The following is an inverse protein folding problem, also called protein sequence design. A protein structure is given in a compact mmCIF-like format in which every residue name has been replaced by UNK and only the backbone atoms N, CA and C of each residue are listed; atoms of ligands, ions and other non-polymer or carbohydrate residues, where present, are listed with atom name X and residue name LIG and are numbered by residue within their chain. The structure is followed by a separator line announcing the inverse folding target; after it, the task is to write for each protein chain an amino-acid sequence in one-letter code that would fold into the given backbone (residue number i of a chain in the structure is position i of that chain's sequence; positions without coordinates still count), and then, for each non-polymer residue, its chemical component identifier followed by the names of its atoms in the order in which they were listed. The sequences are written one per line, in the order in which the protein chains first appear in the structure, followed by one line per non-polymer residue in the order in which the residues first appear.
data_IF_731552370811
#
_entry.id   IF_731552370811
#
_cell.length_a   1.000
_cell.length_b   1.000
_cell.length_c   1.000
_cell.angle_alpha   90.00
_cell.angle_beta   90.00
_cell.angle_gamma   90.00
#
_symmetry.space_group_name_H-M   'P 1'
#
loop_
_entity.id
_entity.type
_entity.pdbx_description
1 polymer ?
#
# COMPACT_ATOMS: atom_id res chain seq x y z
N UNK A 1 -5.82 -1.06 2.07
CA UNK A 1 -5.77 -1.17 0.92
C UNK A 1 -6.07 -2.08 -0.47
N UNK A 2 -7.45 -2.16 -0.11
CA UNK A 2 -8.52 -2.69 -1.42
C UNK A 2 -8.88 -1.94 -1.96
N UNK A 3 -9.39 -0.50 -1.37
CA UNK A 3 -10.19 0.70 -2.07
C UNK A 3 -8.78 1.48 -2.77
N UNK A 4 -7.72 1.49 -2.68
CA UNK A 4 -6.67 2.10 -3.28
C UNK A 4 -6.38 1.34 -4.17
N UNK A 5 -6.25 -0.25 -4.12
CA UNK A 5 -5.92 -0.74 -5.60
C UNK A 5 -7.29 -0.58 -6.17
N UNK A 6 -8.51 -0.83 -6.42
CA UNK A 6 -9.45 -0.60 -6.99
C UNK A 6 -9.31 0.68 -7.95
N UNK A 7 -9.22 1.79 -6.89
CA UNK A 7 -8.75 3.06 -7.28
C UNK A 7 -7.79 3.12 -8.30
N UNK A 8 -6.26 2.64 -7.91
CA UNK A 8 -5.51 2.61 -9.11
C UNK A 8 -6.03 2.03 -10.13
N UNK A 9 -6.32 0.52 -10.39
CA UNK A 9 -6.62 0.06 -11.38
C UNK A 9 -7.87 0.72 -12.29
N UNK A 10 -8.75 1.41 -11.68
CA UNK A 10 -9.74 2.52 -12.66
C UNK A 10 -9.06 3.44 -13.27
N UNK A 11 -8.08 3.93 -12.46
CA UNK A 11 -7.05 5.66 -12.92
C UNK A 11 -6.59 4.91 -13.76
N UNK A 12 -6.33 3.67 -14.59
CA UNK A 12 -5.10 3.03 -15.28
C UNK A 12 -6.09 2.88 -16.30
N UNK A 13 -7.56 2.29 -16.00
CA UNK A 13 -8.60 1.87 -17.56
C UNK A 13 -8.42 0.27 -17.60
N UNK A 14 -7.86 0.16 -16.58
CA UNK A 14 -8.01 -1.45 -16.63
C UNK A 14 -9.31 -2.16 -16.13
N UNK A 15 -9.28 -3.49 -16.15
CA UNK A 15 -10.02 -4.62 -16.12
C UNK A 15 -9.56 -5.46 -15.03
N UNK A 16 -10.35 -6.01 -13.90
CA UNK A 16 -9.74 -6.58 -12.90
C UNK A 16 -8.79 -7.99 -13.58
N UNK A 17 -9.87 -8.21 -15.10
CA UNK A 17 -9.00 -9.63 -15.37
C UNK A 17 -8.17 -9.18 -16.06
N UNK A 18 -7.94 -8.15 -17.14
CA UNK A 18 -5.98 -7.82 -17.24
C UNK A 18 -5.21 -7.84 -16.13
N UNK A 19 -5.55 -7.32 -15.39
CA UNK A 19 -4.41 -7.33 -14.09
C UNK A 19 -4.30 -8.48 -13.48
N UNK A 20 -5.86 -9.13 -13.53
CA UNK A 20 -4.87 -10.80 -13.27
C UNK A 20 -4.46 -11.37 -14.18
N UNK A 21 -4.88 -11.37 -15.12
CA UNK A 21 -3.75 -12.25 -16.29
C UNK A 21 -2.39 -11.70 -16.34
N UNK A 22 -1.92 -10.23 -16.03
CA UNK A 22 -0.98 -9.86 -16.49
C UNK A 22 0.27 -10.09 -14.71
N UNK A 23 -0.52 -10.05 -13.73
CA UNK A 23 -0.11 -10.75 -12.46
C UNK A 23 0.08 -12.34 -12.62
N UNK A 24 -0.49 -13.02 -12.80
CA UNK A 24 -1.00 -14.77 -13.06
C UNK A 24 -1.56 -15.11 -12.14
N UNK A 25 -3.00 -14.29 -11.54
CA UNK A 25 -3.84 -15.12 -10.72
C UNK A 25 -4.83 -15.29 -11.33
N UNK A 26 -6.22 -15.73 -10.56
CA UNK A 26 -7.41 -15.95 -11.55
C UNK A 26 -7.72 -14.43 -11.05
N UNK A 27 -8.59 -14.31 -12.47
CA UNK A 27 -9.66 -12.77 -12.00
C UNK A 27 -10.36 -13.58 -10.84
N UNK A 28 -11.21 -14.42 -10.59
CA UNK A 28 -11.63 -14.30 -8.97
C UNK A 28 -11.12 -14.19 -7.49
N UNK A 29 -9.38 -14.51 -7.90
CA UNK A 29 -8.59 -14.21 -6.67
C UNK A 29 -8.47 -12.74 -7.08
N UNK A 30 -8.25 -12.49 -7.77
CA UNK A 30 -7.44 -10.71 -7.96
C UNK A 30 -8.81 -10.19 -7.25
N UNK A 31 -10.07 -10.42 -7.46
CA UNK A 31 -11.88 -9.61 -6.92
C UNK A 31 -11.55 -9.74 -5.60
N UNK A 32 -10.60 -10.88 -5.18
CA UNK A 32 -10.41 -11.39 -3.57
C UNK A 32 -10.35 -10.41 -2.75
N UNK A 33 -9.14 -9.76 -3.65
CA UNK A 33 -8.03 -8.63 -2.98
C UNK A 33 -8.64 -7.07 -3.00
N UNK A 34 -9.97 -6.56 -4.24
CA UNK A 34 -10.62 -5.48 -4.29
C UNK A 34 -11.49 -5.66 -3.25
N UNK A 35 -11.74 -6.63 -2.67
CA UNK A 35 -13.05 -6.79 -2.27
C UNK A 35 -12.53 -6.77 -0.97
N UNK A 36 -11.25 -6.69 -0.55
CA UNK A 36 -11.15 -7.08 1.14
C UNK A 36 -10.77 -8.25 1.38
N UNK A 37 -11.17 -9.45 0.73
CA UNK A 37 -11.40 -11.05 1.68
C UNK A 37 -10.03 -11.72 1.18
N UNK A 38 -9.29 -11.21 0.87
CA UNK A 38 -7.89 -12.09 0.73
C UNK A 38 -7.07 -11.00 0.30
N UNK A 39 -5.88 -11.04 1.41
CA UNK A 39 -4.43 -10.22 0.97
C UNK A 39 -3.64 -10.73 0.51
N UNK A 40 -2.95 -10.19 -0.51
CA UNK A 40 -2.22 -10.69 -1.70
C UNK A 40 -0.78 -10.77 -0.51
N UNK A 41 -0.05 -11.56 -1.78
CA UNK A 41 2.19 -11.66 -0.28
C UNK A 41 2.51 -10.43 -1.36
N UNK A 42 3.54 -10.00 -0.24
CA UNK A 42 4.07 -8.61 -0.85
C UNK A 42 4.48 -8.87 -2.48
N UNK A 43 5.23 -10.20 -2.96
CA UNK A 43 5.50 -10.55 -4.32
C UNK A 43 4.37 -10.18 -5.15
N UNK A 44 2.95 -10.18 -4.72
CA UNK A 44 1.95 -9.98 -5.43
C UNK A 44 1.32 -8.53 -5.63
N UNK A 45 1.75 -7.96 -4.40
CA UNK A 45 1.57 -6.76 -4.35
C UNK A 45 2.76 -5.81 -5.06
N UNK A 46 3.95 -5.90 -5.26
CA UNK A 46 5.12 -5.45 -6.19
C UNK A 46 4.26 -5.77 -7.44
N UNK A 47 4.18 -6.67 -8.11
CA UNK A 47 3.68 -7.41 -9.46
C UNK A 47 2.56 -6.36 -9.65
N UNK A 48 1.59 -6.04 -8.55
CA UNK A 48 0.53 -5.47 -9.20
C UNK A 48 0.62 -3.98 -9.41
N UNK A 49 2.14 -3.27 -8.69
CA UNK A 49 2.31 -2.06 -8.30
C UNK A 49 2.80 -1.67 -9.98
N UNK A 50 3.91 -2.67 -10.02
CA UNK A 50 4.38 -2.13 -10.97
C UNK A 50 3.49 -2.18 -12.97
N UNK A 51 2.00 -3.21 -12.56
CA UNK A 51 1.35 -3.36 -13.28
C UNK A 51 0.91 -1.70 -13.25
N UNK A 52 0.09 -1.37 -12.64
CA UNK A 52 -0.91 -0.28 -12.61
C UNK A 52 0.06 0.52 -12.58
N UNK A 53 1.47 0.72 -12.48
CA UNK A 53 2.70 1.80 -12.78
C UNK A 53 2.45 2.80 -11.21
N UNK A 54 2.18 2.26 -10.19
CA UNK A 54 2.42 2.98 -8.82
C UNK A 54 2.95 2.20 -8.02
N UNK A 55 3.52 3.41 -6.56
CA UNK A 55 4.38 2.50 -6.10
C UNK A 55 3.47 1.47 -4.63
N UNK A 56 4.22 0.43 -4.39
CA UNK A 56 3.38 -0.27 -3.35
C UNK A 56 3.22 0.61 -2.41
N UNK A 57 3.91 1.71 -1.76
CA UNK A 57 3.34 2.39 -0.77
C UNK A 57 2.34 3.22 -1.31
N UNK A 58 1.97 3.56 -2.18
CA UNK A 58 0.80 4.46 -2.85
C UNK A 58 -0.62 2.94 -2.66
N UNK A 59 -0.36 2.01 -3.27
CA UNK A 59 -1.04 0.77 -2.36
C UNK A 59 -1.33 0.56 -1.55
N UNK A 60 -0.53 0.61 -0.52
CA UNK A 60 -1.01 0.39 0.56
C UNK A 60 -1.34 1.61 1.87
N UNK A 61 -1.43 2.91 1.04
CA UNK A 61 -1.71 4.41 1.52
C UNK A 61 -0.30 4.23 2.35
N UNK A 62 0.62 4.08 2.48
CA UNK A 62 2.01 4.98 3.34
C UNK A 62 2.50 6.14 2.62
N UNK A 63 2.37 6.36 1.73
CA UNK A 63 2.61 7.61 0.87
C UNK A 63 2.07 9.16 1.90
N UNK A 64 0.58 8.67 2.33
CA UNK A 64 0.37 9.53 3.54
C UNK A 64 0.22 9.89 4.49
N UNK A 65 1.47 8.12 5.35
CA UNK A 65 1.08 9.15 6.56
C UNK A 65 2.80 9.88 7.29
N UNK A 66 3.80 9.74 6.20
CA UNK A 66 4.17 11.17 6.50
C UNK A 66 4.03 11.97 7.20
N UNK A 67 2.74 12.48 5.84
CA UNK A 67 2.34 14.22 6.02
C UNK A 67 1.50 13.87 7.72
N UNK A 68 0.98 12.77 7.75
CA UNK A 68 0.30 12.81 9.03
C UNK A 68 0.73 12.88 10.41
N UNK A 69 1.68 12.04 10.35
CA UNK A 69 2.51 11.85 11.54
C UNK A 69 3.65 13.03 11.59
N UNK A 70 3.78 13.88 10.98
CA UNK A 70 4.61 15.40 10.67
C UNK A 70 3.50 16.21 11.14
N UNK A 71 2.53 16.25 11.03
CA UNK A 71 1.59 17.09 11.48
C UNK A 71 1.10 16.92 12.99
N UNK A 72 1.06 15.92 13.54
CA UNK A 72 1.04 15.79 14.82
C UNK A 72 2.09 15.59 15.70
N UNK A 73 3.11 15.63 14.83
CA UNK A 73 4.60 16.14 16.09
C UNK A 73 4.54 17.63 16.32
N UNK A 74 4.26 18.14 15.75
CA UNK A 74 3.92 20.06 15.85
C UNK A 74 3.13 20.15 16.66
N UNK A 75 3.26 19.68 18.06
CA UNK A 75 2.88 20.15 19.32
C UNK A 75 1.13 19.46 19.94
N UNK A 76 1.13 18.03 19.47
CA UNK A 76 0.10 17.03 20.06
C UNK A 76 1.26 16.39 20.86
N UNK A 77 0.24 15.64 21.90
CA UNK A 77 0.78 14.81 22.86
C UNK A 77 0.31 13.67 22.35
N UNK A 78 1.38 12.45 21.95
CA UNK A 78 1.05 10.99 21.61
C UNK A 78 1.35 10.43 22.73
N UNK A 79 0.65 9.17 22.91
CA UNK A 79 0.79 8.06 23.49
C UNK A 79 2.00 7.55 23.62
N UNK A 80 2.35 6.62 24.91
CA UNK A 80 3.48 5.65 24.47
C UNK A 80 3.47 5.12 23.17
N UNK A 81 2.51 4.16 22.95
CA UNK A 81 2.20 3.04 21.88
C UNK A 81 2.02 3.98 20.49
N UNK A 82 1.68 5.31 20.36
CA UNK A 82 1.94 6.20 19.36
C UNK A 82 3.39 6.57 18.75
N UNK A 83 4.38 7.07 19.75
CA UNK A 83 5.65 7.28 19.91
C UNK A 83 6.46 5.91 19.07
N UNK A 84 6.15 4.54 19.27
CA UNK A 84 6.63 3.34 19.48
C UNK A 84 6.68 2.94 17.68
N UNK A 85 5.10 3.53 17.59
CA UNK A 85 4.70 3.03 15.82
C UNK A 85 5.70 3.97 15.09
N UNK A 86 5.57 5.60 15.71
CA UNK A 86 6.49 6.26 14.58
C UNK A 86 7.90 6.55 14.83
N UNK A 87 8.31 5.66 15.70
CA UNK A 87 9.74 5.15 15.91
C UNK A 87 9.68 3.76 14.87
N UNK A 88 9.01 3.02 14.70
CA UNK A 88 9.40 1.86 14.20
C UNK A 88 9.09 2.20 12.83
N UNK A 89 8.24 2.94 12.34
CA UNK A 89 8.33 3.34 11.04
C UNK A 89 9.35 4.59 10.64
N UNK A 90 10.23 5.28 11.58
CA UNK A 90 11.48 5.89 10.67
C UNK A 90 12.32 5.44 11.21
N UNK A 91 12.54 4.28 11.64
CA UNK A 91 13.42 2.87 11.41
C UNK A 91 13.29 2.28 10.33
N UNK A 92 12.37 1.80 10.15
CA UNK A 92 11.59 1.29 8.37
C UNK A 92 12.59 2.10 7.48
N UNK A 93 12.23 3.73 7.44
CA UNK A 93 12.07 4.19 6.43
C UNK A 93 14.23 4.00 6.60
N UNK A 94 14.57 4.61 7.67
CA UNK A 94 15.97 4.84 7.91
C UNK A 94 16.86 3.96 7.45
N UNK A 95 16.62 2.46 7.60
CA UNK A 95 16.86 1.10 6.74
C UNK A 95 16.91 0.99 5.50
N UNK A 96 15.71 1.26 4.57
CA UNK A 96 15.63 1.49 3.17
C UNK A 96 16.43 1.98 2.54
N UNK A 97 17.00 3.70 3.36
CA UNK A 97 17.79 4.40 2.57
C UNK A 97 19.24 4.16 2.72
N UNK A 98 19.09 3.46 3.70
CA UNK A 98 20.78 2.49 3.41
C UNK A 98 21.06 1.66 2.87
N UNK A 99 20.65 1.42 1.96
CA UNK A 99 20.75 0.39 0.85
C UNK A 99 20.96 0.93 -0.40
#
# INVERSE_FOLDING_TARGET
FNENLKASREKRGMTQKEVADIIGVAKSTYSLYESGNREPSVQTIKKIADTLNVSADDLLGLNNEPHTIAAHFDGDEFTEDELDDIRAYAEFVKNRRNK
#
